data_IF_598549573505
#
_entry.id   IF_598549573505
#
_cell.length_a   1.000
_cell.length_b   1.000
_cell.length_c   1.000
_cell.angle_alpha   90.00
_cell.angle_beta   90.00
_cell.angle_gamma   90.00
#
_symmetry.space_group_name_H-M   'P 1'
#
loop_
_entity.id
_entity.type
_entity.pdbx_description
1 polymer ?
#
# COMPACT_ATOMS: atom_id res chain seq x y z
N UNK A 1 -8.26 21.33 -5.15
CA UNK A 1 -7.01 21.45 -3.72
C UNK A 1 -5.90 20.39 -4.96
N UNK A 2 -4.43 20.37 -4.42
CA UNK A 2 -3.55 19.66 -5.12
C UNK A 2 -3.70 18.51 -4.75
N UNK A 3 -3.32 17.11 -5.13
CA UNK A 3 -2.98 16.08 -4.44
C UNK A 3 -2.27 15.85 -3.25
N UNK A 4 -0.79 16.69 -3.37
CA UNK A 4 0.05 16.76 -2.40
C UNK A 4 -0.67 17.22 -1.21
N UNK A 5 -1.04 18.57 -1.28
CA UNK A 5 -2.05 19.26 -0.49
C UNK A 5 -3.29 18.38 0.43
N UNK A 6 -4.11 17.33 -0.22
CA UNK A 6 -4.79 16.51 0.46
C UNK A 6 -4.31 15.88 1.23
N UNK A 7 -3.33 15.10 0.67
CA UNK A 7 -2.05 13.89 1.33
C UNK A 7 -1.58 14.38 2.40
N UNK A 8 -1.24 15.61 2.44
CA UNK A 8 -0.48 16.18 3.47
C UNK A 8 -1.71 16.75 5.01
N UNK A 9 -2.61 17.08 4.13
CA UNK A 9 -3.68 17.36 5.00
C UNK A 9 -4.60 16.14 5.46
N UNK A 10 -4.44 14.84 4.88
CA UNK A 10 -4.63 13.60 5.53
C UNK A 10 -3.82 13.14 6.18
N UNK A 11 -2.61 13.30 6.28
CA UNK A 11 -1.55 12.82 7.46
C UNK A 11 -1.83 13.49 8.85
N UNK A 12 -1.64 14.67 8.23
CA UNK A 12 -2.10 15.43 9.59
C UNK A 12 -3.33 15.28 10.63
N UNK A 13 -4.56 14.61 10.17
CA UNK A 13 -5.29 14.66 10.59
C UNK A 13 -5.23 13.17 11.24
N UNK A 14 -5.13 12.49 10.33
CA UNK A 14 -4.53 10.97 10.94
C UNK A 14 -3.30 10.94 12.19
N UNK A 15 -2.65 11.89 12.59
CA UNK A 15 -1.97 11.75 13.65
C UNK A 15 -2.56 12.59 14.72
N UNK A 16 -3.25 13.67 14.94
CA UNK A 16 -4.27 13.94 15.47
C UNK A 16 -5.53 13.24 16.04
N UNK A 17 -5.29 12.03 15.41
CA UNK A 17 -6.42 11.08 16.22
C UNK A 17 -5.82 10.02 17.03
N UNK A 18 -4.14 9.90 17.03
CA UNK A 18 -3.39 9.19 17.66
C UNK A 18 -3.19 8.26 17.79
N UNK A 19 -2.57 7.04 18.20
CA UNK A 19 -1.96 5.74 17.52
C UNK A 19 -3.31 5.09 18.10
N UNK A 20 -4.07 4.30 17.12
CA UNK A 20 -5.25 3.24 17.35
C UNK A 20 -6.43 3.84 17.87
N UNK A 21 -7.00 5.28 17.64
CA UNK A 21 -8.13 5.56 17.60
C UNK A 21 -9.17 5.28 16.66
N UNK A 22 -9.00 4.65 15.89
CA UNK A 22 -9.64 4.34 14.42
C UNK A 22 -9.19 2.31 14.52
N UNK A 23 -10.15 1.63 13.83
CA UNK A 23 -9.83 0.62 13.47
C UNK A 23 -9.89 -0.86 14.29
N UNK A 24 -9.50 -0.02 15.75
CA UNK A 24 -9.81 -0.96 16.60
C UNK A 24 -11.15 -2.04 16.96
N UNK A 25 -12.17 -1.86 16.15
CA UNK A 25 -13.36 -2.72 15.78
C UNK A 25 -13.50 -3.23 14.93
N UNK A 26 -12.44 -3.22 14.28
CA UNK A 26 -12.21 -4.57 12.46
C UNK A 26 -11.65 -5.43 12.68
N UNK A 27 -11.94 -6.43 11.96
CA UNK A 27 -11.43 -8.20 11.94
C UNK A 27 -9.87 -7.77 11.70
N UNK A 28 -9.32 -7.03 11.46
CA UNK A 28 -7.65 -6.57 11.44
C UNK A 28 -6.81 -7.02 12.17
N UNK A 29 -7.75 -6.79 13.55
CA UNK A 29 -7.17 -6.95 14.94
C UNK A 29 -6.95 -8.05 15.48
N UNK A 30 -8.52 -8.95 14.70
CA UNK A 30 -9.15 -10.36 15.08
C UNK A 30 -7.49 -11.22 15.36
N UNK A 31 -6.91 -12.13 16.15
CA UNK A 31 -6.34 -12.80 15.75
C UNK A 31 -4.69 -12.02 16.18
N UNK A 32 -4.37 -10.66 16.65
CA UNK A 32 -3.10 -10.78 16.84
C UNK A 32 -2.76 -10.61 18.19
N UNK A 33 -1.68 -11.13 18.23
CA UNK A 33 -1.32 -11.13 19.77
C UNK A 33 -0.03 -10.35 19.69
N UNK A 34 -1.01 -8.91 20.57
CA UNK A 34 -0.09 -7.83 20.38
C UNK A 34 0.93 -7.67 21.68
N UNK A 35 1.21 -8.69 22.51
CA UNK A 35 2.67 -9.27 23.56
C UNK A 35 3.36 -9.52 22.53
N UNK A 36 3.35 -9.84 21.66
CA UNK A 36 4.72 -10.36 20.38
C UNK A 36 4.34 -10.26 19.58
N UNK A 37 3.36 -9.23 18.88
CA UNK A 37 3.18 -8.68 17.65
C UNK A 37 4.77 -7.91 17.00
N UNK A 38 4.87 -8.40 15.84
CA UNK A 38 6.64 -7.79 14.96
C UNK A 38 5.86 -6.73 14.65
N UNK A 39 6.51 -5.55 14.84
CA UNK A 39 6.68 -4.30 14.12
C UNK A 39 6.79 -4.24 12.41
N UNK A 40 6.31 -3.40 11.76
CA UNK A 40 6.80 -3.28 10.69
C UNK A 40 6.44 -1.78 10.27
N UNK A 41 6.74 -1.37 8.86
CA UNK A 41 6.18 -0.54 7.96
C UNK A 41 6.51 -0.37 6.97
N UNK A 42 5.26 0.35 6.29
CA UNK A 42 5.33 0.07 4.61
C UNK A 42 5.48 1.59 4.11
N UNK A 43 6.33 2.14 3.03
CA UNK A 43 5.92 3.28 2.36
C UNK A 43 4.65 3.24 1.24
N UNK A 44 3.98 4.14 1.38
CA UNK A 44 3.14 4.39 0.54
C UNK A 44 3.41 6.04 0.29
N UNK A 45 4.27 5.77 -1.07
CA UNK A 45 5.03 6.56 -2.01
C UNK A 45 3.97 7.12 -3.08
N UNK A 46 3.67 8.58 -3.30
CA UNK A 46 2.80 9.50 -4.20
C UNK A 46 4.01 9.93 -4.84
N UNK A 47 4.20 9.50 -5.94
CA UNK A 47 4.84 10.69 -6.75
C UNK A 47 3.93 11.30 -8.28
N UNK A 48 4.83 12.43 -9.19
CA UNK A 48 4.29 12.72 -10.39
C UNK A 48 4.86 11.82 -11.43
N UNK A 49 3.90 11.46 -12.50
CA UNK A 49 4.31 10.06 -13.50
C UNK A 49 4.80 10.99 -14.46
N UNK A 50 6.20 11.35 -14.81
CA UNK A 50 6.33 12.09 -16.13
C UNK A 50 6.26 11.54 -17.65
N UNK A 51 6.25 9.65 -17.61
CA UNK A 51 6.32 9.45 -18.62
C UNK A 51 5.10 8.01 -19.41
N UNK A 52 4.07 7.86 -18.37
CA UNK A 52 3.00 7.25 -18.55
C UNK A 52 1.64 7.54 -18.05
N UNK A 53 1.00 8.72 -18.29
CA UNK A 53 -0.10 9.07 -17.90
C UNK A 53 -1.03 7.81 -18.03
N UNK A 54 -2.08 8.14 -16.65
CA UNK A 54 -3.41 7.36 -16.71
C UNK A 54 -4.03 6.57 -18.00
N UNK A 55 -4.22 5.68 -18.11
CA UNK A 55 -5.23 5.16 -19.00
C UNK A 55 -6.54 5.71 -19.33
N UNK A 56 -7.45 6.00 -17.86
CA UNK A 56 -8.36 6.51 -17.80
C UNK A 56 -8.22 7.98 -16.84
N UNK A 57 -9.45 8.91 -17.07
CA UNK A 57 -9.63 10.01 -16.98
C UNK A 57 -9.79 9.67 -15.28
N UNK A 58 -9.54 11.14 -14.14
CA UNK A 58 -10.37 11.15 -12.94
C UNK A 58 -10.43 12.71 -12.80
N UNK A 59 -11.61 12.74 -12.42
CA UNK A 59 -12.01 14.09 -11.94
C UNK A 59 -11.41 14.47 -10.11
N UNK A 60 -11.11 13.77 -9.96
CA UNK A 60 -10.60 13.71 -8.00
C UNK A 60 -9.18 14.16 -8.10
N UNK A 61 -8.41 13.36 -8.99
CA UNK A 61 -7.09 12.98 -8.59
C UNK A 61 -6.35 13.77 -10.18
N UNK A 62 -5.20 13.79 -10.22
CA UNK A 62 -4.63 13.94 -11.61
C UNK A 62 -4.15 12.92 -12.12
N UNK A 63 -3.91 13.09 -13.65
CA UNK A 63 -3.71 11.55 -14.01
C UNK A 63 -2.47 11.18 -14.03
N UNK A 64 -1.30 12.30 -13.51
CA UNK A 64 -0.29 11.93 -13.40
C UNK A 64 0.21 11.79 -12.07
N UNK A 65 -0.63 11.34 -11.21
CA UNK A 65 -0.75 11.25 -9.93
C UNK A 65 -0.82 9.54 -9.75
N UNK A 66 0.47 9.38 -8.79
CA UNK A 66 1.05 7.57 -9.03
C UNK A 66 1.38 7.06 -7.50
N UNK A 67 1.56 5.66 -7.76
CA UNK A 67 1.85 5.15 -6.59
C UNK A 67 2.79 4.11 -6.55
N UNK A 68 4.20 3.93 -5.94
CA UNK A 68 5.27 2.83 -5.99
C UNK A 68 4.86 1.44 -5.82
N UNK A 69 4.93 0.31 -6.20
CA UNK A 69 4.73 -0.96 -5.87
C UNK A 69 5.79 -1.75 -6.02
N UNK A 70 5.73 -3.15 -5.28
CA UNK A 70 7.09 -3.82 -5.29
C UNK A 70 5.73 -5.17 -5.66
N UNK A 71 6.38 -6.19 -6.42
CA UNK A 71 5.95 -7.72 -6.51
C UNK A 71 6.95 -8.36 -6.08
N UNK A 72 6.30 -9.39 -4.98
CA UNK A 72 7.23 -10.25 -4.46
C UNK A 72 7.59 -11.66 -5.54
N UNK A 73 8.84 -12.02 -5.27
CA UNK A 73 9.42 -13.09 -6.05
C UNK A 73 8.38 -14.38 -6.18
N UNK A 74 8.30 -15.01 -7.09
CA UNK A 74 6.93 -15.86 -7.14
C UNK A 74 7.57 -17.49 -6.14
N UNK A 75 8.96 -17.26 -6.05
CA UNK A 75 10.20 -18.48 -5.35
C UNK A 75 9.35 -18.41 -3.55
N UNK A 76 8.95 -17.65 -3.36
CA UNK A 76 9.31 -17.12 -1.77
C UNK A 76 7.87 -18.23 -1.70
N UNK A 77 8.45 -18.76 -0.10
CA UNK A 77 7.30 -19.51 0.74
C UNK A 77 6.07 -18.60 1.36
N UNK A 78 6.34 -17.59 1.12
CA UNK A 78 5.07 -16.56 2.14
C UNK A 78 4.65 -15.81 0.75
N UNK A 79 3.52 -15.06 0.58
CA UNK A 79 2.99 -14.40 -0.40
C UNK A 79 3.88 -14.18 -1.84
N UNK A 80 4.21 -15.50 -2.49
CA UNK A 80 4.33 -15.72 -4.00
C UNK A 80 3.87 -14.70 -5.08
N UNK A 81 4.54 -13.48 -5.85
CA UNK A 81 4.10 -12.37 -6.68
C UNK A 81 3.05 -11.85 -6.46
N UNK A 82 2.64 -11.60 -5.14
CA UNK A 82 1.91 -10.19 -4.32
C UNK A 82 2.53 -9.19 -4.48
N UNK A 83 1.61 -8.17 -4.93
CA UNK A 83 1.94 -6.82 -5.18
C UNK A 83 1.87 -5.95 -3.82
N UNK A 84 2.82 -5.32 -3.30
CA UNK A 84 2.72 -4.60 -2.32
C UNK A 84 3.57 -3.40 -1.92
N UNK A 85 3.21 -2.87 -1.30
CA UNK A 85 3.74 -1.26 -0.89
C UNK A 85 5.34 -1.93 -0.37
N UNK A 86 6.39 -1.36 -0.99
CA UNK A 86 8.10 -1.13 -0.34
C UNK A 86 7.79 -1.00 1.41
N UNK A 87 8.64 -2.21 1.57
CA UNK A 87 8.34 -2.45 3.64
C UNK A 87 9.08 -3.46 4.13
N UNK A 88 8.97 -3.63 5.20
CA UNK A 88 9.39 -4.56 6.03
C UNK A 88 9.50 -4.59 7.31
N UNK A 89 10.22 -5.55 8.13
CA UNK A 89 10.21 -5.40 9.79
C UNK A 89 10.56 -4.14 10.46
N UNK A 90 10.37 -3.85 11.19
CA UNK A 90 11.36 -2.40 11.60
C UNK A 90 12.17 -3.08 12.64
N UNK A 91 13.52 -3.08 12.15
CA UNK A 91 14.70 -3.51 12.69
C UNK A 91 15.16 -2.61 14.36
N UNK A 92 15.94 -3.32 14.95
CA UNK A 92 16.27 -2.85 16.64
C UNK A 92 17.20 -1.01 16.10
N UNK A 93 18.02 -1.20 14.69
CA UNK A 93 18.78 0.10 14.49
C UNK A 93 17.96 1.26 13.91
N UNK A 94 16.62 0.72 13.51
CA UNK A 94 15.70 2.29 13.13
C UNK A 94 15.41 2.79 14.00
N UNK A 95 15.67 4.30 13.57
CA UNK A 95 15.02 5.85 14.01
C UNK A 95 13.26 5.46 14.23
N UNK A 96 12.72 4.49 13.89
CA UNK A 96 11.31 4.25 13.80
C UNK A 96 10.66 4.15 13.15
N UNK A 97 9.08 4.03 12.46
CA UNK A 97 8.57 3.13 11.51
C UNK A 97 8.76 4.17 10.19
N UNK A 98 9.10 5.42 10.27
CA UNK A 98 9.75 6.06 8.96
C UNK A 98 11.37 5.85 8.14
N UNK A 99 11.84 5.80 9.29
CA UNK A 99 13.72 4.86 9.12
C UNK A 99 13.25 3.96 8.11
N UNK A 100 12.63 2.76 8.83
CA UNK A 100 12.24 1.21 8.37
C UNK A 100 11.65 1.26 6.91
N UNK A 101 10.35 2.19 6.44
CA UNK A 101 10.18 2.23 5.41
C UNK A 101 10.93 2.83 4.23
N UNK A 102 12.03 3.64 4.50
CA UNK A 102 12.55 4.30 4.09
C UNK A 102 13.62 3.79 3.42
N UNK A 103 14.85 2.37 4.42
CA UNK A 103 15.46 1.56 4.58
C UNK A 103 14.81 0.32 3.45
N UNK A 104 13.93 0.24 3.92
CA UNK A 104 13.31 -1.06 3.02
C UNK A 104 12.84 -0.68 1.33
N UNK A 105 12.57 0.60 1.44
CA UNK A 105 12.08 0.90 0.09
C UNK A 105 13.24 1.22 -0.56
N UNK A 106 14.54 1.79 -0.01
CA UNK A 106 15.70 1.18 -0.79
C UNK A 106 16.50 0.37 -0.99
N UNK A 107 16.58 -0.52 -0.30
CA UNK A 107 16.69 -1.34 -0.63
C UNK A 107 15.96 -2.71 -1.29
N UNK A 108 14.95 -2.73 -1.50
CA UNK A 108 13.61 -3.10 -2.60
C UNK A 108 14.03 -2.32 -4.16
N UNK A 109 13.87 -1.17 -4.03
CA UNK A 109 13.44 -0.31 -5.32
C UNK A 109 14.95 0.13 -6.07
N UNK A 110 15.63 0.57 -4.91
CA UNK A 110 17.15 1.20 -4.90
C UNK A 110 16.48 2.61 -5.49
N UNK A 111 15.54 3.25 -5.08
CA UNK A 111 15.15 4.41 -4.74
C UNK A 111 16.10 5.30 -3.88
N UNK A 112 16.62 6.75 -4.32
CA UNK A 112 16.98 7.59 -2.91
C UNK A 112 16.01 8.20 -2.33
N UNK A 113 16.56 7.81 -1.31
CA UNK A 113 15.70 8.32 0.10
C UNK A 113 15.93 9.83 0.04
N UNK A 114 16.23 11.01 -0.44
CA UNK A 114 16.97 11.99 0.01
C UNK A 114 15.87 12.61 -1.25
N UNK A 115 15.13 11.90 -2.11
CA UNK A 115 14.21 12.42 -3.15
C UNK A 115 12.64 12.46 -2.23
N UNK A 116 12.86 11.30 -0.94
CA UNK A 116 11.60 11.21 -0.45
C UNK A 116 11.13 12.15 0.29
N UNK A 117 9.55 13.18 0.77
CA UNK A 117 9.49 13.71 1.75
C UNK A 117 7.82 12.56 2.45
N UNK A 118 8.85 12.17 3.76
CA UNK A 118 7.85 12.07 4.93
C UNK A 118 6.92 12.66 5.06
N UNK A 119 5.11 12.12 5.18
CA UNK A 119 3.98 13.44 5.43
C UNK A 119 3.74 13.37 6.39
N UNK A 120 3.76 12.01 7.01
CA UNK A 120 3.16 11.46 8.26
C UNK A 120 2.90 9.88 8.45
N UNK A 121 2.43 9.58 9.71
CA UNK A 121 2.29 7.91 9.90
C UNK A 121 0.92 8.17 10.01
N UNK A 122 0.36 7.05 9.17
CA UNK A 122 -0.64 6.23 9.39
C UNK A 122 -1.17 5.16 10.26
N UNK A 123 -2.22 5.18 11.28
CA UNK A 123 -2.92 4.66 11.91
C UNK A 123 -2.17 2.98 11.88
N UNK A 124 -1.38 2.53 13.09
CA UNK A 124 -0.97 1.03 12.81
C UNK A 124 -2.06 -0.05 12.08
N UNK A 125 -1.98 -1.23 10.95
CA UNK A 125 -3.04 -1.87 11.02
C UNK A 125 -2.71 -3.55 10.99
N UNK A 126 -3.15 -4.04 11.89
CA UNK A 126 -2.72 -5.77 12.08
C UNK A 126 -2.93 -6.43 11.05
N UNK A 127 -1.83 -6.97 10.65
CA UNK A 127 -1.55 -8.41 9.67
C UNK A 127 -1.68 -9.75 10.45
N UNK A 128 -2.77 -10.59 10.77
CA UNK A 128 -3.02 -11.51 11.75
C UNK A 128 -2.27 -12.88 10.66
N UNK A 129 -1.86 -12.99 9.87
CA UNK A 129 -1.49 -14.21 9.29
C UNK A 129 -0.13 -14.34 9.05
N UNK A 130 0.84 -13.53 9.58
CA UNK A 130 1.77 -13.04 10.19
C UNK A 130 2.40 -12.21 11.62
N UNK A 131 1.38 -12.32 12.26
CA UNK A 131 1.73 -11.65 13.59
C UNK A 131 2.16 -10.36 13.61
N UNK A 132 2.42 -9.24 12.42
CA UNK A 132 2.69 -8.16 12.00
C UNK A 132 1.69 -6.81 12.31
N UNK A 133 2.28 -5.74 13.48
CA UNK A 133 1.69 -4.53 13.55
C UNK A 133 2.05 -3.40 12.24
N UNK A 134 1.59 -3.28 11.45
CA UNK A 134 2.26 -2.64 10.49
C UNK A 134 2.09 -1.27 10.53
N UNK A 135 3.00 0.05 10.40
CA UNK A 135 2.53 1.58 10.15
C UNK A 135 2.90 1.76 8.75
N UNK A 136 1.86 2.15 8.36
CA UNK A 136 1.72 2.82 7.28
C UNK A 136 2.16 4.10 7.18
N UNK A 137 3.31 4.36 6.19
CA UNK A 137 4.23 5.77 5.96
C UNK A 137 3.53 6.39 4.83
N UNK A 138 3.26 7.13 5.03
CA UNK A 138 2.83 8.42 3.81
C UNK A 138 3.41 9.34 3.40
N UNK A 139 4.22 9.05 2.02
CA UNK A 139 5.47 10.17 1.72
C UNK A 139 4.59 10.50 0.06
N UNK A 140 5.88 11.76 -0.26
CA UNK A 140 5.64 12.16 -1.27
C UNK A 140 7.24 12.38 -2.27
N UNK A 141 7.20 11.63 -3.49
CA UNK A 141 8.24 12.11 -4.09
C UNK A 141 8.88 13.36 -4.63
N UNK A 142 9.39 13.73 -3.63
CA UNK A 142 9.60 15.27 -4.70
C UNK A 142 10.76 15.11 -5.70
N UNK A 143 11.81 14.23 -6.08
CA UNK A 143 12.58 14.15 -6.85
C UNK A 143 12.66 13.10 -6.89
N UNK A 144 12.20 12.36 -8.06
CA UNK A 144 11.89 10.84 -8.45
C UNK A 144 13.07 10.30 -8.96
N UNK A 145 13.72 8.92 -8.31
CA UNK A 145 14.76 8.75 -9.27
C UNK A 145 14.36 7.58 -10.08
N UNK A 146 15.38 6.41 -10.98
CA UNK A 146 15.02 5.29 -11.54
C UNK A 146 15.28 4.20 -10.22
N UNK A 147 13.94 3.37 -10.45
CA UNK A 147 13.76 2.29 -9.91
C UNK A 147 14.16 1.34 -10.53
N UNK A 148 14.30 0.14 -9.70
CA UNK A 148 14.77 -1.07 -10.32
C UNK A 148 14.66 -2.18 -9.13
N UNK A 149 14.30 -3.53 -9.80
CA UNK A 149 14.78 -4.54 -8.42
C UNK A 149 16.14 -4.52 -8.07
N UNK A 150 15.96 -4.77 -6.52
CA UNK A 150 17.83 -4.90 -6.06
C UNK A 150 17.87 -6.06 -5.81
N UNK A 151 16.67 -6.93 -5.23
CA UNK A 151 17.62 -8.46 -5.11
C UNK A 151 15.99 -8.95 -5.79
N UNK A 152 16.49 -9.96 -6.58
CA UNK A 152 15.74 -11.13 -7.37
C UNK A 152 15.03 -11.84 -6.68
N UNK A 153 16.08 -12.59 -5.51
CA UNK A 153 15.35 -12.99 -5.03
C UNK A 153 14.17 -12.84 -3.54
N UNK A 154 14.13 -11.42 -3.33
CA UNK A 154 12.65 -10.97 -2.91
C UNK A 154 11.64 -10.08 -3.76
N UNK A 155 12.14 -9.48 -4.82
CA UNK A 155 11.43 -8.68 -5.72
C UNK A 155 11.44 -9.44 -7.27
N UNK A 156 9.96 -9.81 -7.66
CA UNK A 156 9.99 -10.75 -9.51
C UNK A 156 9.95 -8.28 -10.04
N UNK A 157 9.63 -7.64 -9.43
CA UNK A 157 9.40 -6.14 -10.19
C UNK A 157 9.05 -5.26 -9.45
N UNK A 158 9.93 -3.69 -10.02
CA UNK A 158 9.12 -3.02 -9.24
C UNK A 158 8.24 -2.10 -10.20
N UNK A 159 7.59 -1.08 -10.07
CA UNK A 159 6.44 0.01 -11.23
C UNK A 159 5.57 0.52 -9.96
N UNK A 160 5.31 1.78 -10.78
CA UNK A 160 4.37 2.69 -10.52
C UNK A 160 3.30 2.88 -11.28
N UNK A 161 1.89 3.06 -10.81
CA UNK A 161 0.85 2.93 -11.35
C UNK A 161 -0.24 3.98 -10.98
N UNK A 162 -0.65 4.55 -12.21
CA UNK A 162 -1.37 5.68 -12.00
C UNK A 162 -2.54 5.80 -10.83
N UNK A 163 -3.04 6.20 -9.64
CA UNK A 163 -4.05 6.55 -9.37
C UNK A 163 -5.31 6.36 -9.85
N UNK A 164 -5.19 7.25 -11.06
CA UNK A 164 -6.62 7.68 -11.60
C UNK A 164 -6.56 5.97 -11.93
N UNK A 165 -5.78 4.77 -12.36
CA UNK A 165 -6.34 3.91 -13.12
C UNK A 165 -6.71 3.02 -11.84
N UNK A 166 -6.44 2.89 -10.35
CA UNK A 166 -6.68 2.00 -9.93
C UNK A 166 -7.91 3.00 -9.08
N UNK A 167 -8.21 4.32 -8.94
CA UNK A 167 -9.62 4.50 -8.71
C UNK A 167 -10.57 4.39 -9.75
N UNK A 168 -10.66 3.99 -10.51
CA UNK A 168 -11.59 3.25 -12.06
C UNK A 168 -12.28 1.97 -11.26
N UNK A 169 -13.83 2.29 -11.48
CA UNK A 169 -14.64 1.16 -11.25
C UNK A 169 -14.67 0.07 -12.10
N UNK A 170 -14.03 -0.35 -12.59
CA UNK A 170 -13.78 -0.57 -14.19
C UNK A 170 -12.36 -1.99 -13.18
N UNK A 171 -11.14 -1.20 -12.55
CA UNK A 171 -10.16 -1.79 -11.78
C UNK A 171 -10.54 -2.56 -10.61
N UNK A 172 -11.96 -2.37 -10.24
CA UNK A 172 -12.44 -2.89 -8.74
C UNK A 172 -12.87 -3.92 -8.83
N UNK A 173 -12.62 -4.84 -7.77
CA UNK A 173 -13.50 -5.89 -7.54
C UNK A 173 -13.15 -6.55 -6.14
N UNK A 174 -13.71 -7.83 -5.68
CA UNK A 174 -13.68 -8.07 -4.48
C UNK A 174 -13.11 -9.41 -4.37
N UNK A 175 -11.84 -9.55 -4.43
CA UNK A 175 -10.92 -10.45 -4.17
C UNK A 175 -11.76 -11.55 -3.26
N UNK A 176 -12.07 -13.08 -3.59
CA UNK A 176 -12.31 -14.24 -2.77
C UNK A 176 -10.93 -14.89 -2.47
N UNK A 177 -10.53 -15.01 -1.12
CA UNK A 177 -9.67 -16.56 -0.60
C UNK A 177 -11.00 -17.50 -0.12
N UNK A 178 -10.59 -18.48 -0.51
CA UNK A 178 -11.65 -19.72 -0.26
C UNK A 178 -10.58 -20.95 0.28
N UNK A 179 -10.71 -20.72 1.95
CA UNK A 179 -10.18 -22.02 2.34
C UNK A 179 -11.21 -23.04 3.49
N UNK A 180 -11.53 -24.19 2.99
CA UNK A 180 -12.57 -25.14 3.46
C UNK A 180 -14.19 -24.43 3.35
N UNK A 181 -14.53 -25.04 4.93
CA UNK A 181 -15.37 -23.53 4.45
C UNK A 181 -15.45 -21.94 5.40
N UNK A 182 -14.11 -21.67 5.28
CA UNK A 182 -14.28 -19.98 5.28
C UNK A 182 -13.82 -19.46 4.06
N UNK A 183 -14.08 -18.17 3.76
CA UNK A 183 -14.08 -17.19 2.59
C UNK A 183 -13.69 -15.88 3.24
N UNK A 184 -12.91 -15.37 2.78
CA UNK A 184 -12.15 -14.34 2.97
C UNK A 184 -12.18 -13.50 2.12
N UNK A 185 -12.87 -12.30 2.37
CA UNK A 185 -13.33 -11.38 0.88
C UNK A 185 -12.43 -9.92 1.54
N UNK A 186 -11.79 -9.25 0.20
CA UNK A 186 -11.24 -8.14 0.29
C UNK A 186 -11.09 -7.69 -1.22
N UNK A 187 -10.75 -6.11 -1.09
CA UNK A 187 -10.85 -5.22 -1.92
C UNK A 187 -9.42 -5.62 -2.57
N UNK A 188 -10.00 -5.24 -4.01
CA UNK A 188 -8.79 -5.96 -4.70
C UNK A 188 -8.86 -5.02 -6.24
N UNK A 189 -7.56 -5.02 -6.72
CA UNK A 189 -7.20 -3.47 -7.84
C UNK A 189 -7.04 -4.12 -9.19
N UNK A 190 -7.21 -4.18 -9.95
CA UNK A 190 -6.20 -4.42 -11.61
C UNK A 190 -5.83 -3.62 -11.99
N UNK A 191 -4.22 -3.34 -12.34
CA UNK A 191 -3.93 -2.30 -12.81
C UNK A 191 -2.72 -3.27 -13.64
N UNK A 192 -2.32 -2.75 -14.96
CA UNK A 192 -1.27 -3.33 -15.66
C UNK A 192 -1.04 -4.36 -16.17
N UNK A 193 -1.70 -5.38 -15.76
CA UNK A 193 -1.67 -7.14 -15.84
C UNK A 193 -1.68 -7.68 -14.67
N UNK A 194 -1.07 -6.77 -13.47
CA UNK A 194 -1.08 -7.37 -12.28
C UNK A 194 -2.44 -7.22 -10.94
N UNK A 195 -2.46 -7.75 -10.39
CA UNK A 195 -3.46 -7.45 -9.35
C UNK A 195 -3.23 -7.57 -8.06
N UNK A 196 -3.29 -6.16 -7.60
CA UNK A 196 -3.40 -5.94 -5.77
C UNK A 196 -4.38 -6.21 -5.01
N UNK A 197 -4.39 -6.99 -3.91
CA UNK A 197 -5.01 -7.65 -3.35
C UNK A 197 -4.77 -8.44 -2.13
N UNK A 198 -5.29 -8.32 -1.07
CA UNK A 198 -5.14 -8.79 0.25
C UNK A 198 -4.75 -7.70 0.95
N UNK A 199 -3.88 -7.36 2.11
CA UNK A 199 -3.25 -6.89 2.96
C UNK A 199 -2.83 -5.04 2.34
N UNK A 200 -2.65 -5.31 0.84
CA UNK A 200 -1.99 -3.80 0.21
C UNK A 200 -3.62 -3.41 -0.14
N UNK A 201 -3.90 -4.00 -1.15
CA UNK A 201 -5.36 -3.80 -1.48
C UNK A 201 -6.58 -3.46 -0.20
N UNK A 202 -6.85 -3.98 0.92
CA UNK A 202 -7.05 -3.18 1.72
C UNK A 202 -6.35 -1.65 2.56
N UNK A 203 -5.24 -1.63 2.42
CA UNK A 203 -4.62 -0.28 3.23
C UNK A 203 -5.39 0.81 1.51
N UNK A 204 -4.78 0.16 0.58
CA UNK A 204 -5.43 1.30 -0.74
C UNK A 204 -6.84 1.64 -0.66
N UNK A 205 -7.33 0.59 -0.57
CA UNK A 205 -8.87 0.89 -0.35
C UNK A 205 -9.42 2.08 0.82
N UNK A 206 -9.00 1.80 2.21
CA UNK A 206 -9.14 2.73 3.18
C UNK A 206 -8.54 3.79 3.12
N UNK A 207 -7.05 4.00 2.94
CA UNK A 207 -6.81 5.51 2.27
C UNK A 207 -7.32 6.05 1.20
N UNK A 208 -7.92 5.40 -0.08
CA UNK A 208 -8.80 5.83 -0.99
C UNK A 208 -10.22 6.64 -0.33
N UNK A 209 -10.88 6.00 0.19
CA UNK A 209 -11.76 6.10 0.32
C UNK A 209 -11.48 7.28 1.66
N UNK A 210 -10.62 7.11 2.62
CA UNK A 210 -10.13 8.19 3.80
C UNK A 210 -9.76 9.77 3.09
N UNK A 211 -9.49 9.67 2.15
CA UNK A 211 -8.87 10.76 1.16
C UNK A 211 -10.24 11.71 0.37
N UNK A 212 -11.44 10.86 0.29
CA UNK A 212 -12.29 11.24 -0.24
C UNK A 212 -12.18 11.04 -1.69
N UNK A 213 -11.44 9.92 -2.32
CA UNK A 213 -10.86 10.31 -3.65
C UNK A 213 -11.96 8.58 -4.02
N UNK A 214 -12.04 7.29 -3.43
CA UNK A 214 -12.83 6.64 -3.98
C UNK A 214 -14.45 6.74 -4.39
N UNK A 215 -14.50 6.68 -5.90
CA UNK A 215 -16.13 6.44 -6.23
C UNK A 215 -17.18 5.04 -6.04
N UNK A 216 -18.39 5.10 -6.42
CA UNK A 216 -19.29 3.94 -6.36
C UNK A 216 -18.31 2.91 -7.37
N UNK A 217 -18.17 1.96 -7.03
CA UNK A 217 -17.49 0.49 -7.71
C UNK A 217 -18.56 -0.73 -7.14
N UNK A 218 -18.86 -1.99 -7.93
CA UNK A 218 -19.30 -3.20 -7.85
C UNK A 218 -18.61 -3.72 -6.76
N UNK A 219 -19.10 -4.00 -5.66
CA UNK A 219 -18.27 -4.65 -4.49
C UNK A 219 -18.83 -6.57 -4.64
N UNK A 220 -19.77 -6.57 -5.34
CA UNK A 220 -20.34 -7.80 -5.69
C UNK A 220 -19.47 -8.17 -6.93
N UNK A 221 -18.85 -7.53 -7.68
CA UNK A 221 -17.86 -8.12 -8.54
C UNK A 221 -16.78 -9.20 -7.95
N UNK A 222 -16.90 -10.56 -7.77
CA UNK A 222 -16.01 -11.70 -7.11
C UNK A 222 -15.10 -12.28 -7.95
N UNK A 223 -13.98 -12.11 -7.60
CA UNK A 223 -13.04 -13.35 -8.71
C UNK A 223 -11.83 -13.63 -7.34
N UNK A 224 -11.69 -15.24 -7.82
CA UNK A 224 -10.60 -15.59 -6.97
C UNK A 224 -9.44 -14.86 -7.09
N UNK A 225 -9.01 -14.60 -6.07
CA UNK A 225 -7.58 -14.53 -5.55
C UNK A 225 -6.42 -14.63 -6.12
N UNK A 226 -5.19 -14.19 -7.08
CA UNK A 226 -4.06 -14.89 -7.76
C UNK A 226 -3.39 -15.29 -6.24
N UNK A 227 -3.45 -16.54 -6.21
CA UNK A 227 -2.81 -16.96 -4.80
C UNK A 227 -1.91 -18.25 -5.81
#
# INVERSE_FOLDING_TARGET
>A
MSAYGELRGFAKRSEAIGPGAHFRESWQWRGIDLAVARPAAVLILFGQLDDKPSKVHSEVVPDELDLLFVTRAGTLRNHPGQVAFPGGKIDADDAGPCAAALREAEEETGLDPSGVEILGELPEVGLPVSNFLVTPVLAWWRSPTPIRVVDQAESAHVFRAPVADLLSAEARFTAVVRRGNRSHRTPAFDVDGVTIWGFTGLLLARLFDGLGWSGPWDESRERDAPL
#
